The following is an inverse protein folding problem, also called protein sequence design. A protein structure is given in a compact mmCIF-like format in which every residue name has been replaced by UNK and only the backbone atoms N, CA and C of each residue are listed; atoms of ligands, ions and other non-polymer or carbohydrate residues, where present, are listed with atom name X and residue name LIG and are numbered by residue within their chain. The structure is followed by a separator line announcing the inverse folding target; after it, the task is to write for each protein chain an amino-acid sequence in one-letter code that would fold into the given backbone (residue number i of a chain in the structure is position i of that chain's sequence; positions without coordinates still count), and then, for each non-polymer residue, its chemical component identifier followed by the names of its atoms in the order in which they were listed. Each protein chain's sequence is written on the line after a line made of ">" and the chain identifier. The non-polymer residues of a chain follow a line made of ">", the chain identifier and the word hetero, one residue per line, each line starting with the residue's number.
data_IF_274396231370
#
_entry.id   IF_274396231370
#
_cell.length_a   1.000
_cell.length_b   1.000
_cell.length_c   1.000
_cell.angle_alpha   90.00
_cell.angle_beta   90.00
_cell.angle_gamma   90.00
#
_symmetry.space_group_name_H-M   'P 1'
#
loop_
_entity.id
_entity.type
_entity.pdbx_description
1 polymer ?
#
# COMPACT_ATOMS: atom_id res chain seq x y z
N UNK A 1 -30.08 -18.17 -39.85
CA UNK A 1 -29.29 -17.73 -38.45
C UNK A 1 -28.14 -18.74 -37.78
N UNK A 2 -27.08 -18.68 -38.20
CA UNK A 2 -26.20 -19.11 -37.64
C UNK A 2 -25.42 -19.13 -35.89
N UNK A 3 -25.95 -20.06 -35.33
CA UNK A 3 -25.37 -20.00 -33.91
C UNK A 3 -24.15 -19.88 -33.58
N UNK A 4 -23.42 -18.84 -33.21
CA UNK A 4 -21.51 -19.66 -33.42
C UNK A 4 -21.77 -20.14 -31.63
N UNK A 5 -21.32 -20.98 -31.82
CA UNK A 5 -21.04 -21.90 -30.60
C UNK A 5 -20.07 -21.86 -29.90
N UNK A 6 -18.96 -20.96 -29.77
CA UNK A 6 -17.80 -20.46 -28.97
C UNK A 6 -17.89 -19.42 -28.35
N UNK A 7 -18.66 -18.95 -27.25
CA UNK A 7 -18.08 -17.99 -26.78
C UNK A 7 -17.92 -18.44 -25.04
N UNK A 8 -16.46 -18.41 -25.10
CA UNK A 8 -15.87 -18.85 -23.70
C UNK A 8 -16.74 -18.45 -23.08
N UNK A 9 -16.57 -19.19 -21.90
CA UNK A 9 -17.19 -18.52 -20.62
C UNK A 9 -16.47 -17.18 -19.90
N UNK A 10 -17.19 -16.15 -19.92
CA UNK A 10 -16.75 -15.07 -19.24
C UNK A 10 -16.12 -15.92 -17.84
N UNK A 11 -14.81 -15.80 -17.68
CA UNK A 11 -14.46 -16.30 -16.65
C UNK A 11 -14.92 -14.55 -15.53
N UNK A 12 -15.68 -14.31 -14.76
CA UNK A 12 -15.81 -13.40 -14.44
C UNK A 12 -14.56 -13.22 -13.03
N UNK A 13 -13.16 -12.61 -13.23
CA UNK A 13 -12.75 -12.68 -13.07
C UNK A 13 -12.87 -11.39 -12.28
N UNK A 14 -12.71 -11.41 -10.85
CA UNK A 14 -13.50 -10.82 -9.58
C UNK A 14 -11.73 -9.63 -10.29
N UNK A 15 -11.86 -8.66 -9.65
CA UNK A 15 -11.13 -7.45 -9.91
C UNK A 15 -10.13 -7.80 -8.87
N UNK A 16 -8.97 -7.16 -8.49
CA UNK A 16 -8.05 -7.13 -7.38
C UNK A 16 -8.89 -6.66 -6.06
N UNK A 17 -9.81 -5.59 -6.40
CA UNK A 17 -10.46 -5.29 -5.61
C UNK A 17 -11.33 -5.88 -4.73
N UNK A 18 -12.17 -6.60 -5.71
CA UNK A 18 -13.30 -7.55 -5.08
C UNK A 18 -12.53 -8.85 -4.65
N UNK A 19 -11.15 -9.02 -5.22
CA UNK A 19 -10.52 -10.26 -4.05
C UNK A 19 -10.17 -9.89 -2.73
N UNK A 20 -10.14 -8.82 -2.63
CA UNK A 20 -9.55 -8.32 -1.49
C UNK A 20 -10.88 -8.39 -0.41
N UNK A 21 -11.87 -7.46 -1.21
CA UNK A 21 -13.37 -7.87 -0.30
C UNK A 21 -13.82 -8.72 0.32
N UNK A 22 -13.35 -9.76 -0.87
CA UNK A 22 -13.85 -11.44 -0.86
C UNK A 22 -12.78 -11.81 0.55
N UNK A 23 -11.94 -11.50 0.41
CA UNK A 23 -11.11 -12.28 1.53
C UNK A 23 -11.19 -11.39 3.25
N UNK A 24 -11.48 -10.24 3.07
CA UNK A 24 -12.25 -9.51 4.53
C UNK A 24 -13.46 -10.17 5.16
N UNK A 25 -14.08 -10.20 4.02
CA UNK A 25 -15.85 -10.45 4.29
C UNK A 25 -15.69 -12.03 4.77
N UNK A 26 -14.75 -13.24 4.34
CA UNK A 26 -14.48 -14.58 4.62
C UNK A 26 -14.62 -14.20 6.10
N UNK A 27 -12.85 -13.39 6.42
CA UNK A 27 -12.66 -13.38 7.92
C UNK A 27 -13.23 -13.09 8.27
N UNK A 28 -14.54 -12.31 8.02
CA UNK A 28 -15.55 -11.72 9.06
C UNK A 28 -16.40 -12.69 9.46
N UNK A 29 -16.63 -13.74 8.63
CA UNK A 29 -17.40 -14.72 8.50
C UNK A 29 -19.33 -13.90 7.52
N UNK A 30 -18.46 -13.51 6.73
CA UNK A 30 -19.66 -12.91 6.17
C UNK A 30 -20.46 -11.57 7.02
N UNK A 31 -20.11 -11.26 8.07
CA UNK A 31 -20.71 -9.49 8.46
C UNK A 31 -19.68 -8.79 7.41
N UNK A 32 -20.24 -8.19 6.63
CA UNK A 32 -20.18 -7.23 5.94
C UNK A 32 -19.06 -5.86 6.48
N UNK A 33 -20.02 -5.13 7.77
CA UNK A 33 -20.09 -4.02 8.78
C UNK A 33 -18.31 -4.41 9.54
N UNK A 34 -17.91 -5.63 9.65
CA UNK A 34 -17.00 -6.01 10.29
C UNK A 34 -16.16 -6.11 9.42
N UNK A 35 -16.32 -6.66 8.21
CA UNK A 35 -15.02 -6.93 7.33
C UNK A 35 -14.84 -5.51 6.61
N UNK A 36 -15.76 -4.26 6.50
CA UNK A 36 -15.65 -2.84 6.45
C UNK A 36 -14.15 -2.54 7.48
N UNK A 37 -14.49 -2.68 8.52
CA UNK A 37 -14.17 -1.72 9.16
C UNK A 37 -12.59 -2.30 9.92
N UNK A 38 -12.08 -3.79 9.28
CA UNK A 38 -11.14 -4.21 9.67
C UNK A 38 -9.83 -3.61 8.26
N UNK A 39 -10.87 -3.65 6.89
CA UNK A 39 -9.86 -2.92 5.97
C UNK A 39 -9.51 -2.20 6.23
N UNK A 40 -10.44 -0.92 6.63
CA UNK A 40 -10.14 0.45 7.07
C UNK A 40 -9.17 0.32 8.09
N UNK A 41 -9.13 -0.12 9.21
CA UNK A 41 -7.91 -0.26 9.86
C UNK A 41 -6.57 -0.92 9.42
N UNK A 42 -6.55 -1.67 8.48
CA UNK A 42 -5.32 -2.19 7.94
C UNK A 42 -4.98 -0.95 7.07
N UNK A 43 -6.17 -0.65 6.00
CA UNK A 43 -5.36 0.56 5.26
C UNK A 43 -5.00 1.60 5.89
N UNK A 44 -5.46 2.36 7.39
CA UNK A 44 -4.67 3.13 8.54
C UNK A 44 -3.50 2.79 8.72
N UNK A 45 -3.35 1.82 8.86
CA UNK A 45 -1.94 0.98 9.48
C UNK A 45 -0.92 0.43 8.37
N UNK A 46 -1.29 0.78 6.86
CA UNK A 46 -0.36 0.53 6.28
C UNK A 46 -0.02 1.96 5.99
N UNK A 47 -0.88 3.24 5.88
CA UNK A 47 -0.56 4.54 5.73
C UNK A 47 0.23 5.39 7.01
N UNK A 48 0.12 5.11 8.21
CA UNK A 48 0.90 5.41 9.44
C UNK A 48 2.36 4.25 9.37
N UNK A 49 2.24 3.25 8.52
CA UNK A 49 3.57 2.60 8.62
C UNK A 49 4.54 3.50 7.02
N UNK A 50 3.73 3.79 6.26
CA UNK A 50 3.96 4.42 4.54
C UNK A 50 4.89 5.90 5.61
N UNK A 51 3.81 6.55 6.48
CA UNK A 51 4.47 7.92 7.52
C UNK A 51 5.17 7.69 8.11
N UNK A 52 5.90 6.85 8.98
CA UNK A 52 6.58 6.45 9.31
C UNK A 52 8.25 6.40 8.99
N UNK A 53 8.17 5.37 7.84
CA UNK A 53 9.09 5.04 6.48
C UNK A 53 9.78 6.45 6.24
N UNK A 54 8.76 6.92 5.37
CA UNK A 54 8.74 8.61 4.82
C UNK A 54 9.59 9.28 6.08
N UNK A 55 9.15 9.38 7.66
CA UNK A 55 9.74 10.32 8.52
C UNK A 55 11.11 9.71 8.88
N UNK A 56 11.29 8.47 8.82
CA UNK A 56 12.74 8.09 8.93
C UNK A 56 13.71 8.21 7.82
N UNK A 57 13.45 8.09 6.63
CA UNK A 57 13.97 8.21 5.27
C UNK A 57 14.35 10.19 5.46
N UNK A 58 13.55 10.82 5.58
CA UNK A 58 13.92 12.03 5.54
C UNK A 58 14.77 12.79 6.81
N UNK A 59 14.59 11.69 8.05
CA UNK A 59 15.61 12.26 9.20
C UNK A 59 16.79 11.84 8.49
N UNK A 60 17.11 10.39 8.05
CA UNK A 60 18.03 10.28 7.42
C UNK A 60 18.88 11.11 6.11
N UNK A 61 17.99 11.60 5.36
CA UNK A 61 18.58 12.34 4.74
C UNK A 61 18.81 13.73 5.25
N UNK A 62 17.98 14.54 6.44
CA UNK A 62 18.83 15.70 6.76
C UNK A 62 19.96 14.91 7.84
N UNK A 63 20.47 14.22 8.06
CA UNK A 63 21.83 13.46 8.98
C UNK A 63 22.69 13.22 8.07
N UNK A 64 22.15 13.33 6.79
CA UNK A 64 23.44 13.00 5.31
C UNK A 64 23.73 14.32 5.04
N UNK A 65 22.44 15.54 4.67
CA UNK A 65 23.48 16.66 4.36
C UNK A 65 23.97 17.61 5.66
N UNK A 66 23.27 17.72 6.85
CA UNK A 66 24.50 17.90 8.01
C UNK A 66 25.82 17.76 7.85
N UNK A 67 26.19 16.10 7.91
CA UNK A 67 27.37 15.07 7.78
C UNK A 67 27.83 16.26 6.28
N UNK A 68 27.33 16.29 5.45
CA UNK A 68 27.74 16.64 4.44
C UNK A 68 27.90 18.14 4.31
N UNK A 69 27.66 19.05 4.75
CA UNK A 69 27.80 20.59 5.22
C UNK A 69 28.96 20.43 5.95
N UNK A 70 28.79 19.66 7.15
CA UNK A 70 29.91 20.23 7.94
C UNK A 70 31.13 19.31 8.03
N UNK A 71 31.00 18.52 6.69
CA UNK A 71 32.54 17.76 6.41
C UNK A 71 32.93 18.47 5.07
N UNK A 72 31.99 19.53 4.40
CA UNK A 72 32.48 20.79 3.62
C UNK A 72 32.95 22.01 4.19
N UNK A 73 32.19 22.51 4.61
CA UNK A 73 32.31 23.67 6.11
C UNK A 73 34.06 23.61 6.60
N UNK A 74 34.80 21.71 7.05
CA UNK A 74 35.66 21.37 7.89
C UNK A 74 36.53 21.61 6.41
N UNK A 75 36.24 21.09 5.19
CA UNK A 75 36.64 20.86 4.65
C UNK A 75 37.48 22.62 3.39
N UNK A 76 36.59 23.60 4.24
CA UNK A 76 37.02 25.02 3.74
C UNK A 76 37.70 25.76 4.31
N UNK A 77 38.27 25.07 5.34
CA UNK A 77 39.07 25.79 6.30
C UNK A 77 40.25 25.44 6.42
N UNK A 78 40.96 25.49 5.26
CA UNK A 78 42.42 24.95 4.78
C UNK A 78 43.03 26.19 4.31
#
# INVERSE_FOLDING_TARGET
>A
MHAHPNEPPVEIRLTEAETIALAYRRAARGDTWVALVRAVEDALADLSEAERRTMQRDRLISYGYIRGSVSTAAGTAE
#
